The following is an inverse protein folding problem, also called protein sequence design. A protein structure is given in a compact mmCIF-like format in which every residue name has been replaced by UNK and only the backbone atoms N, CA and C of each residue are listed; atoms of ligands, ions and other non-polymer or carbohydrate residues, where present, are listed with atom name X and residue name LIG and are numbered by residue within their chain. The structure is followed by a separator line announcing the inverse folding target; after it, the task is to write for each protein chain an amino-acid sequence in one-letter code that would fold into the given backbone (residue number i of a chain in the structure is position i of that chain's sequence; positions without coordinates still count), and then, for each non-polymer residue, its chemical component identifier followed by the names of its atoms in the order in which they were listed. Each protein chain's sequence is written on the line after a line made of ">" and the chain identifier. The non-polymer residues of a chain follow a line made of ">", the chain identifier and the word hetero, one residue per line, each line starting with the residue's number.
data_IF_683455816208
#
_entry.id   IF_683455816208
#
_cell.length_a   1.000
_cell.length_b   1.000
_cell.length_c   1.000
_cell.angle_alpha   90.00
_cell.angle_beta   90.00
_cell.angle_gamma   90.00
#
_symmetry.space_group_name_H-M   'P 1'
#
loop_
_entity.id
_entity.type
_entity.pdbx_description
1 polymer ?
#
# COMPACT_ATOMS: atom_id res chain seq x y z
N UNK A 1 6.68 12.65 -12.71
CA UNK A 1 7.36 11.34 -12.07
C UNK A 1 6.78 9.99 -12.12
N UNK A 2 7.24 9.15 -12.14
CA UNK A 2 6.89 7.86 -12.11
C UNK A 2 7.38 7.28 -10.91
N UNK A 3 6.43 6.22 -10.90
CA UNK A 3 7.01 4.88 -9.47
C UNK A 3 6.19 3.67 -10.43
N UNK A 4 7.05 2.66 -9.74
CA UNK A 4 6.73 1.05 -10.14
C UNK A 4 7.12 0.36 -8.57
N UNK A 5 5.87 -0.29 -8.54
CA UNK A 5 6.01 -1.23 -7.32
C UNK A 5 4.56 -2.70 -8.01
N UNK A 6 4.79 -3.47 -7.00
CA UNK A 6 4.22 -4.99 -6.99
C UNK A 6 3.45 -4.98 -5.94
N UNK A 7 2.51 -6.06 -5.90
CA UNK A 7 1.91 -6.53 -4.18
C UNK A 7 2.17 -7.51 -3.57
N UNK A 8 3.66 -7.62 -3.65
CA UNK A 8 4.44 -9.10 -3.17
C UNK A 8 3.66 -9.93 -2.28
N UNK A 9 4.08 -10.60 -1.12
CA UNK A 9 3.25 -11.64 -0.74
C UNK A 9 2.67 -11.85 -0.12
N UNK A 10 1.53 -10.34 -0.46
CA UNK A 10 0.09 -10.33 0.21
C UNK A 10 -0.78 -11.55 -1.02
N UNK A 11 0.01 -12.00 -2.67
CA UNK A 11 -0.07 -12.71 -2.85
C UNK A 11 -0.18 -14.01 -2.54
N UNK A 12 0.56 -14.73 -1.94
CA UNK A 12 0.45 -15.93 -1.55
C UNK A 12 -1.13 -16.09 -0.74
N UNK A 13 -1.66 -15.17 -0.17
CA UNK A 13 -2.66 -15.13 0.68
C UNK A 13 -4.03 -15.48 -0.40
N UNK A 14 -3.88 -14.35 -1.37
CA UNK A 14 -4.74 -14.38 -2.83
C UNK A 14 -4.68 -15.72 -3.28
N UNK A 15 -3.61 -16.41 -3.68
CA UNK A 15 -3.29 -17.82 -4.11
C UNK A 15 -4.70 -18.85 -2.92
N UNK A 16 -4.30 -19.30 -2.08
CA UNK A 16 -4.34 -19.58 -0.74
C UNK A 16 -5.88 -19.90 -1.07
N UNK A 17 -6.32 -18.37 -0.71
CA UNK A 17 -8.08 -18.33 -0.27
C UNK A 17 -8.36 -17.80 -1.37
N UNK A 18 -8.46 -17.70 -2.79
CA UNK A 18 -8.96 -17.59 -3.75
C UNK A 18 -9.42 -16.49 -3.92
N UNK A 19 -8.59 -15.52 -3.45
CA UNK A 19 -8.87 -14.22 -3.90
C UNK A 19 -8.44 -12.93 -4.59
N UNK A 20 -9.07 -13.03 -5.97
CA UNK A 20 -8.18 -12.23 -6.72
C UNK A 20 -8.32 -10.47 -7.31
N UNK A 21 -9.78 -10.24 -6.55
CA UNK A 21 -10.48 -9.35 -7.38
C UNK A 21 -10.04 -7.76 -6.27
N UNK A 22 -9.14 -8.35 -4.90
CA UNK A 22 -8.91 -6.78 -4.77
C UNK A 22 -7.15 -6.71 -4.88
N UNK A 23 -6.29 -7.65 -5.47
CA UNK A 23 -5.03 -7.55 -5.58
C UNK A 23 -4.42 -6.45 -6.53
N UNK A 24 -5.91 -5.94 -7.36
CA UNK A 24 -4.93 -5.19 -8.71
C UNK A 24 -5.43 -3.84 -7.89
N UNK A 25 -6.22 -3.51 -7.20
CA UNK A 25 -6.47 -2.08 -6.51
C UNK A 25 -4.96 -1.93 -5.21
N UNK A 26 -4.13 -3.32 -4.57
CA UNK A 26 -3.37 -3.14 -4.16
C UNK A 26 -2.23 -2.76 -5.33
N UNK A 27 -2.24 -3.19 -6.33
CA UNK A 27 -0.82 -3.05 -6.86
C UNK A 27 -1.06 -1.35 -7.98
N UNK A 28 -2.23 -0.81 -7.91
CA UNK A 28 -2.22 0.63 -8.30
C UNK A 28 -1.96 1.28 -7.67
N UNK A 29 -2.75 0.87 -6.34
CA UNK A 29 -2.37 2.05 -4.83
C UNK A 29 -0.62 2.23 -4.58
N UNK A 30 -0.18 1.28 -4.35
CA UNK A 30 1.07 1.19 -3.82
C UNK A 30 1.75 2.44 -4.62
N UNK A 31 1.69 1.92 -6.24
CA UNK A 31 2.18 2.93 -7.12
C UNK A 31 2.18 3.86 -7.45
N UNK A 32 0.86 4.52 -7.21
CA UNK A 32 0.04 5.92 -7.33
C UNK A 32 0.58 6.72 -6.28
N UNK A 33 -0.09 6.02 -4.77
CA UNK A 33 0.32 6.83 -3.31
C UNK A 33 1.82 7.45 -3.40
N UNK A 34 3.24 6.29 -3.80
CA UNK A 34 4.43 6.56 -4.00
C UNK A 34 4.59 8.32 -5.25
N UNK A 35 3.94 8.24 -6.03
CA UNK A 35 4.52 9.66 -6.91
C UNK A 35 3.41 10.60 -6.37
N UNK A 36 2.45 10.37 -5.73
CA UNK A 36 1.47 11.36 -4.91
C UNK A 36 2.16 11.99 -4.07
N UNK A 37 3.37 11.56 -3.09
CA UNK A 37 3.90 12.20 -2.05
C UNK A 37 4.54 13.20 -2.52
N UNK A 38 5.15 13.32 -3.37
CA UNK A 38 5.72 14.50 -3.90
C UNK A 38 4.75 16.03 -4.93
N UNK A 39 3.81 15.33 -4.18
CA UNK A 39 2.63 15.86 -4.99
C UNK A 39 1.89 15.66 -6.68
N UNK A 40 2.81 14.53 -7.27
CA UNK A 40 2.05 14.64 -8.43
C UNK A 40 0.40 13.99 -8.71
N UNK A 41 0.17 14.22 -9.61
CA UNK A 41 -1.29 13.89 -10.31
C UNK A 41 -1.27 12.42 -11.19
N UNK A 42 -1.48 11.80 -10.77
CA UNK A 42 -1.41 10.08 -11.60
C UNK A 42 -2.47 10.41 -12.64
N UNK A 43 -1.99 10.24 -14.12
CA UNK A 43 -2.09 10.15 -15.17
C UNK A 43 -2.84 9.22 -15.88
N UNK A 44 -1.52 7.98 -16.01
CA UNK A 44 -1.66 6.64 -16.38
C UNK A 44 -1.10 5.46 -15.71
N UNK A 45 -1.35 4.26 -15.71
CA UNK A 45 -0.75 3.36 -15.26
C UNK A 45 -0.90 2.55 -16.67
N UNK A 46 0.07 1.48 -16.09
CA UNK A 46 0.56 0.55 -16.77
C UNK A 46 1.07 -0.89 -15.96
N UNK A 47 0.29 -2.18 -16.35
CA UNK A 47 0.74 -3.56 -15.36
C UNK A 47 1.37 -4.49 -15.98
N UNK A 48 2.27 -5.11 -15.28
CA UNK A 48 3.03 -6.68 -15.99
C UNK A 48 1.95 -7.66 -15.18
N UNK A 49 1.43 -8.30 -15.47
CA UNK A 49 0.75 -9.88 -14.87
C UNK A 49 1.75 -10.63 -15.92
N UNK A 50 2.06 -11.67 -14.78
CA UNK A 50 3.57 -12.79 -14.86
C UNK A 50 2.92 -14.32 -14.52
N UNK A 51 2.40 -14.74 -15.30
CA UNK A 51 2.34 -16.37 -14.65
C UNK A 51 2.70 -17.48 -15.17
N UNK A 52 2.74 -18.74 -14.35
CA UNK A 52 3.14 -19.97 -15.09
C UNK A 52 2.05 -20.67 -15.99
N UNK A 53 0.89 -20.33 -15.81
CA UNK A 53 -0.38 -20.78 -17.16
C UNK A 53 -1.45 -19.73 -16.59
N UNK A 54 -2.23 -19.26 -18.00
CA UNK A 54 -2.83 -18.43 -17.36
C UNK A 54 -4.07 -18.80 -17.65
N UNK A 55 -4.66 -18.82 -16.29
CA UNK A 55 -6.04 -18.36 -15.78
C UNK A 55 -6.59 -17.27 -16.69
N UNK A 56 -7.32 -17.37 -17.41
CA UNK A 56 -8.65 -16.07 -17.88
C UNK A 56 -9.36 -15.80 -16.67
N UNK A 57 -10.17 -16.30 -15.88
CA UNK A 57 -10.53 -15.68 -14.55
C UNK A 57 -10.28 -15.66 -13.68
N UNK A 58 -9.15 -15.73 -13.13
CA UNK A 58 -7.83 -15.21 -12.07
C UNK A 58 -7.68 -13.72 -12.74
N UNK A 59 -7.34 -14.13 -14.00
CA UNK A 59 -6.64 -12.69 -14.74
C UNK A 59 -7.44 -11.38 -15.04
N UNK A 60 -9.10 -12.04 -15.33
CA UNK A 60 -9.96 -10.93 -15.45
C UNK A 60 -9.98 -10.10 -14.05
N UNK A 61 -10.55 -10.78 -12.83
CA UNK A 61 -10.40 -10.59 -11.49
C UNK A 61 -9.32 -9.17 -11.58
N UNK A 62 -8.50 -9.90 -11.30
CA UNK A 62 -6.69 -9.17 -11.23
C UNK A 62 -7.08 -7.58 -12.22
N UNK A 63 -7.40 -7.52 -13.44
CA UNK A 63 -7.35 -6.76 -14.26
C UNK A 63 -8.25 -5.85 -13.78
N UNK A 64 -9.83 -6.18 -13.68
CA UNK A 64 -10.66 -5.82 -13.04
C UNK A 64 -10.30 -4.88 -11.43
N UNK A 65 -9.46 -5.17 -10.47
CA UNK A 65 -9.77 -4.76 -9.90
C UNK A 65 -7.89 -3.34 -9.82
N UNK A 66 -7.25 -3.95 -10.76
CA UNK A 66 -6.45 -2.96 -11.90
C UNK A 66 -7.23 -1.36 -11.80
N UNK A 67 -8.07 -1.90 -12.98
CA UNK A 67 -9.20 -1.18 -13.63
C UNK A 67 -9.91 -0.11 -12.45
N UNK A 68 -10.14 -0.97 -11.27
CA UNK A 68 -11.14 -0.48 -10.31
C UNK A 68 -10.01 0.70 -9.67
N UNK A 69 -8.90 0.38 -9.40
CA UNK A 69 -7.52 0.90 -8.78
C UNK A 69 -7.43 2.42 -9.68
N UNK A 70 -7.47 1.86 -10.86
CA UNK A 70 -7.57 3.62 -11.61
C UNK A 70 -8.40 4.21 -11.59
N UNK A 71 -9.69 3.86 -11.89
CA UNK A 71 -10.94 4.65 -11.62
C UNK A 71 -10.65 5.51 -9.94
N UNK A 72 -10.53 4.96 -8.72
CA UNK A 72 -10.41 5.68 -7.61
C UNK A 72 -9.24 6.75 -7.40
N UNK A 73 -7.89 6.30 -7.76
CA UNK A 73 -7.03 6.95 -8.51
C UNK A 73 -7.38 8.37 -9.60
N UNK A 74 -8.49 7.92 -10.60
CA UNK A 74 -8.33 9.66 -11.24
C UNK A 74 -7.49 9.42 -12.14
N UNK A 75 -6.53 8.19 -12.17
CA UNK A 75 -5.82 7.78 -13.71
C UNK A 75 -6.14 7.19 -14.82
N UNK A 76 -5.97 7.12 -15.89
CA UNK A 76 -6.10 6.12 -17.05
C UNK A 76 -5.25 4.81 -17.04
N UNK A 77 -6.31 3.52 -16.98
CA UNK A 77 -5.33 1.95 -17.53
C UNK A 77 -5.29 2.23 -18.88
N UNK A 78 -3.99 2.55 -19.02
CA UNK A 78 -4.07 2.41 -20.95
C UNK A 78 -3.04 1.21 -21.21
N UNK A 79 -2.30 0.29 -20.64
CA UNK A 79 -2.05 -0.79 -20.91
C UNK A 79 -1.38 -1.78 -20.04
N UNK A 80 -0.92 -2.61 -20.45
CA UNK A 80 -0.10 -3.68 -19.73
C UNK A 80 0.69 -4.62 -20.77
N UNK A 81 1.12 -5.69 -19.83
CA UNK A 81 1.34 -7.17 -20.75
C UNK A 81 1.36 -8.47 -19.69
N UNK A 82 0.88 -9.27 -20.50
CA UNK A 82 0.70 -10.72 -19.95
C UNK A 82 1.63 -11.35 -20.42
N UNK A 83 2.05 -12.44 -19.14
CA UNK A 83 3.30 -12.74 -19.70
C UNK A 83 2.90 -14.40 -19.32
N UNK A 84 2.73 -15.60 -20.42
CA UNK A 84 3.27 -17.10 -19.64
C UNK A 84 4.01 -17.17 -20.08
N UNK A 85 4.88 -17.58 -18.61
CA UNK A 85 6.24 -18.28 -18.66
C UNK A 85 6.37 -19.42 -17.79
N UNK A 86 5.91 -20.66 -18.54
CA UNK A 86 5.76 -21.99 -17.89
C UNK A 86 7.32 -22.74 -17.37
N UNK A 87 7.27 -23.11 -16.20
CA UNK A 87 8.38 -23.42 -15.18
C UNK A 87 9.20 -21.93 -14.96
N UNK A 88 8.59 -21.11 -14.66
CA UNK A 88 9.22 -19.92 -13.87
C UNK A 88 8.38 -19.48 -12.59
N UNK A 89 7.03 -19.68 -13.09
CA UNK A 89 5.98 -19.77 -11.97
C UNK A 89 5.45 -21.07 -11.71
N UNK A 90 4.64 -21.51 -10.71
CA UNK A 90 4.09 -22.62 -10.43
C UNK A 90 2.60 -21.98 -11.07
N UNK A 91 2.23 -23.68 -11.15
CA UNK A 91 0.67 -23.64 -12.27
C UNK A 91 -0.18 -22.61 -10.54
N UNK A 92 -1.64 -21.63 -11.55
CA UNK A 92 -1.91 -21.17 -10.49
C UNK A 92 -1.74 -19.95 -9.54
N UNK A 93 -0.12 -19.71 -9.83
CA UNK A 93 0.32 -18.23 -8.99
C UNK A 93 0.79 -17.28 -10.11
N UNK A 94 0.99 -16.23 -9.77
CA UNK A 94 1.04 -15.36 -10.81
C UNK A 94 2.02 -14.12 -9.82
N UNK A 95 2.68 -13.28 -10.73
CA UNK A 95 3.39 -12.19 -10.08
C UNK A 95 2.76 -10.64 -10.86
N UNK A 96 2.71 -9.40 -10.30
CA UNK A 96 1.84 -8.32 -10.03
C UNK A 96 3.11 -7.22 -10.07
N UNK A 97 3.50 -6.82 -11.39
CA UNK A 97 3.78 -5.24 -11.36
C UNK A 97 3.45 -3.90 -12.22
N UNK A 98 3.44 -3.04 -11.45
CA UNK A 98 2.84 -1.72 -11.72
C UNK A 98 3.34 -0.52 -11.92
N UNK A 99 3.05 0.55 -13.10
CA UNK A 99 4.12 1.88 -13.79
C UNK A 99 3.34 2.49 -13.48
N UNK A 100 3.49 3.41 -12.51
CA UNK A 100 2.29 4.83 -12.98
C UNK A 100 3.08 6.09 -13.20
N UNK A 101 2.37 6.65 -13.81
CA UNK A 101 2.83 8.13 -14.62
C UNK A 101 2.19 9.62 -13.86
N UNK A 102 2.47 10.16 -12.92
CA UNK A 102 2.38 11.34 -12.86
C UNK A 102 2.91 12.38 -13.49
N UNK A 103 2.16 13.34 -13.32
CA UNK A 103 2.97 15.49 -13.14
C UNK A 103 2.55 16.19 -12.30
N UNK A 104 3.29 17.27 -11.86
CA UNK A 104 3.41 18.11 -10.91
C UNK A 104 4.32 19.36 -11.82
N UNK A 105 3.99 20.56 -11.73
CA UNK A 105 4.16 21.75 -11.57
C UNK A 105 5.81 21.59 -10.65
N UNK A 106 7.11 21.92 -11.74
CA UNK A 106 8.55 21.77 -10.72
C UNK A 106 8.66 22.75 -9.59
N UNK A 107 7.77 23.86 -9.87
CA UNK A 107 7.71 24.97 -8.82
C UNK A 107 6.83 24.37 -7.60
N UNK A 108 5.47 22.81 -7.85
CA UNK A 108 4.79 22.66 -7.06
C UNK A 108 5.32 21.24 -6.51
N UNK A 109 6.53 20.90 -6.64
CA UNK A 109 6.77 19.83 -6.21
C UNK A 109 7.25 19.83 -4.40
N UNK A 110 6.85 18.67 -3.98
CA UNK A 110 6.63 18.46 -2.38
C UNK A 110 8.28 17.91 -2.03
N UNK A 111 9.55 18.59 -1.55
CA UNK A 111 10.37 18.59 -0.68
C UNK A 111 10.31 18.44 0.59
N UNK A 112 10.29 17.75 1.27
CA UNK A 112 10.16 17.81 2.86
C UNK A 112 11.25 18.71 3.50
N UNK A 113 12.43 18.10 3.04
CA UNK A 113 13.79 18.38 3.51
C UNK A 113 14.36 19.55 3.03
N UNK A 114 13.59 20.32 2.25
CA UNK A 114 13.67 21.80 2.27
C UNK A 114 12.50 22.17 2.70
N UNK A 115 11.18 21.92 3.08
CA UNK A 115 10.10 22.44 3.26
C UNK A 115 10.07 22.34 5.29
N UNK A 116 9.77 21.54 5.39
CA UNK A 116 9.97 21.39 6.63
C UNK A 116 10.63 21.87 7.80
N UNK A 117 10.33 22.12 9.03
CA UNK A 117 10.99 23.38 9.55
C UNK A 117 10.49 22.92 11.26
N UNK A 118 11.40 22.82 12.60
CA UNK A 118 10.87 22.96 13.77
C UNK A 118 9.72 23.16 13.82
N UNK A 119 8.83 22.55 15.04
CA UNK A 119 7.16 22.98 14.98
C UNK A 119 5.94 22.68 13.95
N UNK A 120 6.52 22.19 13.28
CA UNK A 120 5.34 21.85 12.09
C UNK A 120 4.95 20.59 13.03
N UNK A 121 3.41 20.52 12.06
CA UNK A 121 3.04 19.55 12.79
C UNK A 121 2.24 18.34 11.80
N UNK A 122 2.70 17.45 12.37
CA UNK A 122 2.44 15.79 11.85
C UNK A 122 0.44 15.56 11.24
N UNK A 123 0.43 14.83 10.77
CA UNK A 123 -0.94 14.31 10.60
C UNK A 123 -0.90 12.81 10.20
N UNK A 124 -1.78 12.04 10.47
CA UNK A 124 -1.60 10.54 10.20
C UNK A 124 -2.68 10.43 9.63
N UNK A 125 -2.65 9.35 8.40
CA UNK A 125 -3.81 9.31 7.06
C UNK A 125 -4.05 8.06 7.80
N UNK A 126 -5.28 7.50 8.41
CA UNK A 126 -5.50 5.94 8.59
C UNK A 126 -5.26 5.24 7.59
N UNK A 127 -4.49 4.03 7.17
CA UNK A 127 -4.64 2.96 6.97
C UNK A 127 -6.18 2.17 6.70
N UNK A 128 -6.66 1.21 5.20
CA UNK A 128 -7.56 0.09 5.21
C UNK A 128 -7.04 -1.03 6.49
N UNK A 129 -5.91 -1.24 6.87
CA UNK A 129 -5.08 -2.54 7.02
C UNK A 129 -3.57 -2.69 7.27
N UNK A 130 -3.36 -3.81 6.51
CA UNK A 130 -2.05 -4.26 6.09
C UNK A 130 -1.43 -3.56 4.70
N UNK A 131 -2.36 -3.07 3.94
CA UNK A 131 -2.45 -2.66 2.90
C UNK A 131 -1.60 -4.28 1.55
N UNK A 132 -0.07 -3.27 1.25
CA UNK A 132 0.29 -4.73 1.11
C UNK A 132 1.90 -4.74 1.43
N UNK A 133 1.74 -4.25 2.55
CA UNK A 133 3.22 -4.56 3.60
C UNK A 133 3.47 -5.70 4.70
N UNK A 134 4.13 -5.65 5.01
CA UNK A 134 4.06 -6.92 6.31
C UNK A 134 3.94 -8.26 6.20
N UNK A 135 3.12 -8.78 5.20
CA UNK A 135 2.43 -9.83 4.63
C UNK A 135 3.10 -11.20 5.20
N UNK A 136 4.41 -11.07 5.18
CA UNK A 136 5.87 -12.43 5.32
C UNK A 136 5.30 -12.79 6.78
N UNK A 137 5.44 -11.41 7.52
CA UNK A 137 5.02 -11.80 9.19
C UNK A 137 3.46 -12.15 9.49
N UNK A 138 2.86 -11.35 8.85
CA UNK A 138 1.00 -11.61 8.80
C UNK A 138 0.80 -13.23 8.62
N UNK A 139 1.35 -13.65 7.48
CA UNK A 139 1.38 -14.68 7.32
C UNK A 139 1.63 -16.26 8.35
N UNK A 140 2.66 -15.85 8.86
CA UNK A 140 3.82 -16.98 9.75
C UNK A 140 2.72 -16.81 10.97
N UNK A 141 2.03 -15.30 11.40
CA UNK A 141 0.86 -15.21 12.45
C UNK A 141 -0.24 -16.22 12.29
N UNK A 142 -0.45 -16.21 11.35
CA UNK A 142 -1.95 -16.96 11.01
C UNK A 142 -1.21 -18.07 10.57
N UNK A 143 -0.43 -18.68 10.32
CA UNK A 143 0.22 -20.35 10.28
C UNK A 143 0.28 -21.10 11.56
N UNK A 144 0.71 -19.92 12.42
CA UNK A 144 0.72 -20.18 13.76
C UNK A 144 -0.14 -20.63 14.53
N UNK A 145 -1.03 -19.55 14.31
CA UNK A 145 -2.50 -19.47 15.27
C UNK A 145 -3.27 -20.50 14.76
N UNK A 146 -3.11 -20.73 13.27
CA UNK A 146 -4.00 -21.76 12.59
C UNK A 146 -5.60 -21.01 12.16
N UNK A 147 -5.72 -19.61 12.21
CA UNK A 147 -6.67 -18.77 11.92
C UNK A 147 -6.83 -18.90 10.18
N UNK A 148 -8.32 -18.78 10.10
CA UNK A 148 -9.00 -19.45 8.70
C UNK A 148 -9.62 -17.76 8.55
N UNK A 149 -9.60 -17.76 7.20
CA UNK A 149 -10.45 -16.57 6.37
C UNK A 149 -11.54 -16.68 6.64
N UNK A 150 -12.62 -17.85 6.91
CA UNK A 150 -14.13 -17.71 7.20
C UNK A 150 -14.30 -17.44 8.89
N UNK A 151 -13.03 -17.35 9.64
CA UNK A 151 -13.43 -17.05 10.96
C UNK A 151 -13.70 -15.34 11.50
N UNK A 152 -14.70 -15.20 12.17
CA UNK A 152 -15.36 -13.84 12.26
C UNK A 152 -14.19 -13.23 13.53
N UNK A 153 -13.94 -12.07 12.74
CA UNK A 153 -13.49 -10.83 13.36
C UNK A 153 -14.01 -9.85 13.61
N UNK A 154 -13.87 -9.15 14.76
CA UNK A 154 -14.97 -8.25 14.84
C UNK A 154 -16.23 -7.72 14.30
N UNK A 155 -16.82 -8.95 14.10
CA UNK A 155 -17.99 -8.76 13.08
C UNK A 155 -18.03 -8.49 11.89
N UNK A 156 -16.31 -9.01 11.05
CA UNK A 156 -16.25 -9.15 9.55
C UNK A 156 -15.46 -10.31 9.12
N UNK A 157 -15.50 -10.84 8.17
CA UNK A 157 -14.89 -12.00 8.27
C UNK A 157 -12.97 -12.05 7.81
N UNK A 158 -12.91 -12.31 9.22
CA UNK A 158 -11.13 -12.63 8.87
C UNK A 158 -10.50 -12.14 7.46
N UNK A 159 -10.99 -13.12 6.60
CA UNK A 159 -10.32 -12.96 5.54
C UNK A 159 -10.62 -11.49 4.61
N UNK A 160 -11.79 -10.95 4.59
CA UNK A 160 -11.80 -9.78 4.54
C UNK A 160 -11.29 -8.73 5.13
N UNK A 161 -10.59 -8.98 6.39
CA UNK A 161 -10.13 -7.65 7.28
C UNK A 161 -8.52 -7.84 6.72
N UNK A 162 -8.01 -8.81 6.25
CA UNK A 162 -6.45 -9.59 6.08
C UNK A 162 -6.27 -8.91 4.98
N UNK A 163 -7.28 -9.62 3.67
CA UNK A 163 -7.25 -8.85 1.99
C UNK A 163 -7.79 -7.52 2.24
N UNK A 164 -8.25 -6.61 3.07
CA UNK A 164 -8.75 -5.60 2.54
C UNK A 164 -7.68 -4.82 1.87
N UNK A 165 -8.27 -3.81 0.68
CA UNK A 165 -7.49 -3.38 -0.26
C UNK A 165 -6.16 -1.92 0.06
N UNK A 166 -5.01 -1.45 -0.50
CA UNK A 166 -4.29 -0.70 0.17
C UNK A 166 -5.37 0.78 -0.64
N UNK A 167 -5.43 1.45 0.40
CA UNK A 167 -6.19 2.68 0.20
C UNK A 167 -5.48 3.63 -0.45
N UNK A 168 -6.64 4.10 -1.37
CA UNK A 168 -6.24 4.75 -2.47
C UNK A 168 -5.94 6.69 -1.51
N UNK A 169 -5.16 7.66 -1.80
CA UNK A 169 -4.88 8.33 -1.22
C UNK A 169 -4.97 9.51 -2.25
N UNK A 170 -5.05 9.02 -3.33
CA UNK A 170 -5.09 10.32 -3.99
C UNK A 170 -5.86 11.48 -4.38
N UNK A 171 -7.14 11.40 -4.29
CA UNK A 171 -8.30 12.22 -4.56
C UNK A 171 -8.23 13.18 -3.48
N UNK A 172 -8.20 12.51 -2.03
CA UNK A 172 -8.03 13.60 -0.76
C UNK A 172 -7.07 14.18 -0.50
N UNK A 173 -5.99 13.94 -0.63
CA UNK A 173 -4.72 14.81 -0.87
C UNK A 173 -4.37 15.96 -1.78
N UNK A 174 -4.98 14.84 -3.25
CA UNK A 174 -4.86 16.38 -4.09
C UNK A 174 -6.21 17.40 -3.81
N UNK A 175 -6.80 17.07 -3.30
CA UNK A 175 -7.85 17.78 -2.74
C UNK A 175 -7.10 18.70 -1.51
N UNK A 176 -6.51 18.20 -0.24
CA UNK A 176 -5.83 19.00 0.33
C UNK A 176 -4.59 19.71 -0.11
N UNK A 177 -4.00 19.51 -1.38
CA UNK A 177 -2.84 20.14 -1.83
C UNK A 177 -2.97 21.44 -2.71
N UNK A 178 -4.57 21.44 -3.31
CA UNK A 178 -5.09 22.52 -3.86
C UNK A 178 -5.64 23.39 -3.51
N UNK A 179 -6.49 22.78 -1.86
CA UNK A 179 -7.07 24.02 -0.79
C UNK A 179 -5.96 25.27 0.25
N UNK A 180 -4.79 23.77 0.92
CA UNK A 180 -3.49 24.78 1.24
C UNK A 180 -2.72 24.58 0.85
N UNK A 181 -2.44 24.35 -0.32
CA UNK A 181 -0.92 24.78 -0.91
C UNK A 181 0.42 24.66 -0.12
N UNK A 182 0.99 25.26 0.06
CA UNK A 182 2.12 25.43 0.82
C UNK A 182 2.48 25.21 2.57
N UNK A 183 1.02 25.20 2.93
CA UNK A 183 1.27 24.74 4.36
C UNK A 183 1.83 22.89 4.42
N UNK A 184 1.15 22.34 3.51
CA UNK A 184 1.43 21.08 2.87
C UNK A 184 2.95 20.68 2.90
N UNK A 185 3.88 20.81 3.81
CA UNK A 185 5.45 20.82 3.81
C UNK A 185 6.27 19.76 2.96
N UNK A 186 5.49 18.40 3.60
CA UNK A 186 6.16 17.29 2.88
C UNK A 186 5.08 15.89 3.11
N UNK A 187 5.16 15.13 2.33
CA UNK A 187 4.13 13.80 2.34
C UNK A 187 5.06 12.47 2.61
N UNK A 188 4.58 11.66 3.32
CA UNK A 188 5.33 10.40 3.09
C UNK A 188 4.32 9.06 3.28
N UNK A 189 4.88 8.23 2.16
CA UNK A 189 4.26 7.31 1.75
C UNK A 189 5.04 5.93 2.85
N UNK A 190 3.54 5.31 4.00
CA UNK A 190 4.41 3.99 4.84
C UNK A 190 4.06 3.16 4.16
N UNK A 191 5.37 2.72 4.37
CA UNK A 191 5.40 1.53 3.00
C UNK A 191 6.81 0.43 4.04
N UNK A 192 6.92 -0.74 3.94
CA UNK A 192 7.89 -1.18 4.18
C UNK A 192 9.56 -0.46 5.19
N UNK A 193 9.82 -0.82 6.26
CA UNK A 193 10.56 0.01 7.56
C UNK A 193 9.55 0.89 8.05
N UNK A 194 8.43 0.66 7.92
CA UNK A 194 7.43 1.73 9.09
C UNK A 194 7.36 3.42 9.07
N UNK A 195 6.99 3.83 10.13
CA UNK A 195 7.21 4.85 10.36
C UNK A 195 8.65 5.79 10.97
N UNK A 196 9.45 4.87 10.86
CA UNK A 196 11.07 4.58 11.63
C UNK A 196 11.99 5.05 10.42
N UNK A 197 11.41 4.21 9.46
CA UNK A 197 12.11 4.47 7.68
C UNK A 197 11.21 5.41 6.75
N UNK A 198 10.52 5.21 6.93
CA UNK A 198 9.60 6.30 5.69
C UNK A 198 9.15 7.92 6.72
N UNK A 199 9.60 7.83 7.79
CA UNK A 199 9.23 9.16 7.67
C UNK A 199 10.33 10.18 7.87
N UNK A 200 11.54 9.40 8.12
CA UNK A 200 12.78 10.47 8.22
C UNK A 200 13.09 10.55 6.66
N UNK A 201 12.69 10.03 5.61
CA UNK A 201 12.82 10.69 4.26
C UNK A 201 12.64 11.71 3.80
N UNK A 202 11.63 12.76 4.44
CA UNK A 202 10.97 14.04 4.09
C UNK A 202 11.66 14.88 5.34
N UNK A 203 12.55 14.50 6.07
CA UNK A 203 13.55 15.48 6.92
C UNK A 203 14.50 15.65 5.95
N UNK A 204 14.98 17.01 6.92
CA UNK A 204 16.59 17.13 6.51
C UNK A 204 17.62 16.94 7.78
N UNK A 205 18.47 16.27 7.62
CA UNK A 205 19.82 16.32 8.69
C UNK A 205 19.55 17.73 10.04
N UNK A 206 19.08 16.42 11.07
CA UNK A 206 19.33 17.66 12.34
C UNK A 206 17.61 18.02 12.75
N UNK A 207 16.75 17.22 12.33
CA UNK A 207 15.70 17.53 12.39
C UNK A 207 15.03 15.57 13.04
N UNK A 208 14.31 15.87 13.42
CA UNK A 208 13.44 14.72 14.24
C UNK A 208 11.87 14.53 14.29
N UNK A 209 11.03 13.89 14.13
CA UNK A 209 9.60 13.76 14.31
C UNK A 209 9.44 12.99 15.53
N UNK A 210 8.38 13.53 16.36
CA UNK A 210 7.73 13.43 17.63
C UNK A 210 6.64 12.57 17.58
N UNK A 211 6.72 11.33 17.92
CA UNK A 211 5.16 10.85 17.37
C UNK A 211 4.75 9.68 18.75
N UNK A 212 3.69 10.75 19.62
CA UNK A 212 3.22 10.03 20.74
C UNK A 212 2.13 8.80 20.47
N UNK A 213 2.73 7.68 20.99
CA UNK A 213 1.68 6.51 20.47
C UNK A 213 0.41 6.04 20.79
N UNK A 214 0.19 7.32 21.88
CA UNK A 214 -1.08 7.32 21.89
C UNK A 214 -2.07 8.43 21.26
N UNK A 215 -1.20 9.19 20.28
CA UNK A 215 -2.17 9.85 19.45
C UNK A 215 -3.37 8.77 18.36
N UNK A 216 -3.48 7.86 18.46
CA UNK A 216 -4.62 6.92 17.71
C UNK A 216 -4.60 5.57 18.39
N UNK A 217 -5.93 4.79 18.24
CA UNK A 217 -6.09 4.05 19.06
C UNK A 217 -5.30 2.87 17.47
N UNK A 218 -4.48 2.26 18.07
CA UNK A 218 -3.86 0.57 17.31
C UNK A 218 -5.26 -0.03 16.78
N UNK A 219 -5.11 -0.37 15.17
CA UNK A 219 -6.54 -1.06 14.95
C UNK A 219 -6.25 -2.60 15.27
N UNK A 220 -7.57 -3.04 15.89
CA UNK A 220 -7.85 -4.46 15.95
C UNK A 220 -6.57 -5.58 15.33
N UNK A 221 -6.92 -5.11 13.61
CA UNK A 221 -5.94 -6.35 13.64
C UNK A 221 -4.07 -6.18 14.01
N UNK A 222 -3.67 -5.02 14.13
CA UNK A 222 -2.16 -5.16 14.35
C UNK A 222 -2.15 -5.91 16.10
N UNK A 223 -3.22 -5.16 17.03
CA UNK A 223 -3.27 -5.50 18.24
C UNK A 223 -3.55 -6.77 18.23
N UNK A 224 -4.20 -7.60 16.80
CA UNK A 224 -4.03 -8.99 17.02
C UNK A 224 -2.96 -10.09 16.66
N UNK A 225 -2.32 -9.38 15.83
CA UNK A 225 -0.95 -9.51 15.43
C UNK A 225 0.49 -9.31 16.47
N UNK A 226 0.34 -8.37 17.16
CA UNK A 226 0.73 -8.02 18.42
C UNK A 226 0.82 -9.04 19.39
N UNK A 227 -0.49 -9.85 19.46
CA UNK A 227 -0.83 -10.56 20.41
C UNK A 227 -0.26 -11.99 20.25
N UNK A 228 -0.93 -12.24 19.47
CA UNK A 228 -0.88 -13.50 18.58
C UNK A 228 0.60 -14.40 18.39
N UNK A 229 0.90 -13.13 17.61
CA UNK A 229 2.44 -13.23 16.91
C UNK A 229 3.99 -13.14 18.25
N UNK A 230 3.33 -12.59 19.20
CA UNK A 230 4.22 -12.12 20.26
C UNK A 230 4.95 -11.03 19.70
N UNK A 231 4.98 -10.51 19.01
CA UNK A 231 5.66 -9.19 18.22
C UNK A 231 6.30 -8.37 19.35
N UNK A 232 7.13 -7.82 19.15
CA UNK A 232 7.62 -6.86 19.85
C UNK A 232 7.36 -5.17 19.65
N UNK A 233 6.73 -4.10 20.34
CA UNK A 233 6.30 -3.36 20.21
C UNK A 233 6.90 -2.44 19.48
N UNK A 234 8.62 -2.28 19.28
CA UNK A 234 9.16 -1.35 18.04
C UNK A 234 8.89 -2.73 16.63
N UNK A 235 9.16 -3.21 16.93
CA UNK A 235 8.97 -4.34 15.16
C UNK A 235 7.72 -3.88 14.79
N UNK A 236 6.55 -3.57 15.66
CA UNK A 236 5.72 -3.53 14.95
C UNK A 236 5.30 -1.96 14.05
N UNK A 237 6.12 -0.85 14.77
CA UNK A 237 6.20 0.36 14.07
C UNK A 237 7.38 -0.12 13.00
N UNK A 238 7.53 -1.06 12.58
CA UNK A 238 8.38 -1.38 11.23
C UNK A 238 7.79 -1.91 10.92
N UNK A 239 7.44 -2.74 10.97
CA UNK A 239 6.98 -4.33 9.76
C UNK A 239 5.41 -3.91 9.10
N UNK A 240 4.80 -2.88 9.79
CA UNK A 240 3.39 -2.75 9.94
C UNK A 240 2.84 -1.22 9.17
N UNK A 241 2.26 -0.96 8.32
CA UNK A 241 1.66 0.52 7.96
C UNK A 241 0.19 0.37 9.00
N UNK A 242 1.09 1.81 9.94
CA UNK A 242 -0.46 2.22 10.68
C UNK A 242 -1.03 3.30 10.66
#
# INVERSE_FOLDING_TARGET
>A
VSGTDGVGTKLRLAFEWNRHDTVGIDLVAMSVNDILVQGAEPLFFLDYFACGKLDVDVAAQVVGGIAKGCELSGCALLGGETAEMPGMYPDGEYDLAGFAVGVVEKSALIDGREAVQPGDVLLGLASSGAHSNGYSLLRKVLEYTGAKPEETFNGQLLGDVVMAPTRLYVKPVLAALSQFGPAIKGLAHITGGGLLENVPRILRAGLQAQIASSAWAMPALFEWLQREGRIDSQEMYRSEEH
#
